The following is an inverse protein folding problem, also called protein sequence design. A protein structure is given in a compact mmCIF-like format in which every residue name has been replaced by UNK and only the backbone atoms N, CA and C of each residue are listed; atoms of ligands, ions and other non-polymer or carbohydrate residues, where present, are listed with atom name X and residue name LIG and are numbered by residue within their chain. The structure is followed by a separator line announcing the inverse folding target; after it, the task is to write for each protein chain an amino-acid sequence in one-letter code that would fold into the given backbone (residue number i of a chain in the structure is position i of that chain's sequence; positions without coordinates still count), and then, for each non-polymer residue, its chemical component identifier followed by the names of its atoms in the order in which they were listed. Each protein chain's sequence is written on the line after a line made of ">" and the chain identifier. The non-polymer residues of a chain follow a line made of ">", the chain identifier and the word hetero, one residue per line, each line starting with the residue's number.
data_IF_888172995730
#
_entry.id   IF_888172995730
#
_cell.length_a   1.000
_cell.length_b   1.000
_cell.length_c   1.000
_cell.angle_alpha   90.00
_cell.angle_beta   90.00
_cell.angle_gamma   90.00
#
_symmetry.space_group_name_H-M   'P 1'
#
loop_
_entity.id
_entity.type
_entity.pdbx_description
1 polymer ?
#
# COMPACT_ATOMS: atom_id res chain seq x y z
N UNK A 1 -16.76 12.55 18.11
CA UNK A 1 -16.90 13.27 16.92
C UNK A 1 -16.19 12.45 16.00
N UNK A 2 -17.02 12.37 15.27
CA UNK A 2 -17.05 11.70 13.84
C UNK A 2 -15.40 12.24 12.27
N UNK A 3 -15.00 11.34 12.06
CA UNK A 3 -14.26 12.16 10.66
C UNK A 3 -15.04 11.78 9.72
N UNK A 4 -14.55 12.95 8.32
CA UNK A 4 -15.94 12.36 7.32
C UNK A 4 -14.86 12.41 5.81
N UNK A 5 -14.82 11.78 5.18
CA UNK A 5 -13.65 11.30 4.08
C UNK A 5 -13.91 12.41 3.43
N UNK A 6 -13.08 12.90 2.73
CA UNK A 6 -12.71 13.97 1.89
C UNK A 6 -12.36 13.57 0.74
N UNK A 7 -11.08 13.27 0.81
CA UNK A 7 -10.74 12.48 -1.01
C UNK A 7 -9.47 10.96 -0.95
N UNK A 8 -9.16 10.65 -1.74
CA UNK A 8 -8.51 9.91 -2.09
C UNK A 8 -7.19 10.28 -2.11
N UNK A 9 -6.00 9.92 -2.19
CA UNK A 9 -4.57 10.30 -2.65
C UNK A 9 -4.32 9.14 -3.53
N UNK A 10 -3.01 8.60 -2.37
CA UNK A 10 -2.12 7.75 -3.28
C UNK A 10 -3.10 5.95 -3.43
N UNK A 11 -2.84 5.58 -3.98
CA UNK A 11 -3.03 3.64 -4.08
C UNK A 11 -2.13 3.07 -4.78
N UNK A 12 -1.95 2.22 -4.33
CA UNK A 12 -0.77 0.85 -5.01
C UNK A 12 -1.31 -0.14 -4.75
N UNK A 13 -1.46 -1.53 -5.63
CA UNK A 13 -1.68 -2.63 -5.32
C UNK A 13 -0.76 -3.84 -5.23
N UNK A 14 -0.64 -4.10 -4.51
CA UNK A 14 0.91 -5.58 -4.12
C UNK A 14 0.03 -6.35 -4.70
N UNK A 15 1.31 -7.14 -5.36
CA UNK A 15 0.57 -8.68 -5.51
C UNK A 15 1.82 -9.33 -4.70
N UNK A 16 1.36 -10.49 -3.90
CA UNK A 16 2.18 -11.12 -3.37
C UNK A 16 1.67 -12.46 -3.90
N UNK A 17 3.52 -13.38 -4.43
CA UNK A 17 2.81 -14.39 -4.51
C UNK A 17 1.69 -15.02 -5.77
N UNK A 18 1.48 -16.29 -5.78
CA UNK A 18 0.43 -16.20 -7.28
C UNK A 18 -0.73 -15.83 -6.97
N UNK A 19 -1.14 -15.55 -5.77
CA UNK A 19 -2.81 -15.02 -5.50
C UNK A 19 -3.15 -14.37 -4.33
N UNK A 20 -2.59 -13.61 -3.99
CA UNK A 20 -2.31 -12.50 -2.88
C UNK A 20 -2.35 -11.48 -3.27
N UNK A 21 -3.72 -10.62 -3.09
CA UNK A 21 -3.43 -8.70 -3.72
C UNK A 21 -3.66 -8.10 -2.30
N UNK A 22 -2.51 -6.82 -2.08
CA UNK A 22 -3.15 -6.02 -1.15
C UNK A 22 -3.01 -4.57 -1.58
N UNK A 23 -4.16 -3.90 -1.26
CA UNK A 23 -4.09 -2.35 -1.38
C UNK A 23 -3.58 -1.68 -0.59
N UNK A 24 -2.69 -0.37 -0.45
CA UNK A 24 -2.10 0.60 0.07
C UNK A 24 -2.87 1.46 -0.35
N UNK A 25 -3.43 2.50 0.61
CA UNK A 25 -3.64 3.62 -0.28
C UNK A 25 -3.61 4.68 1.15
N UNK A 26 -3.57 5.99 0.76
CA UNK A 26 -3.51 7.06 1.60
C UNK A 26 -4.83 8.13 0.87
N UNK A 27 -5.79 8.34 1.98
CA UNK A 27 -6.73 9.54 2.24
C UNK A 27 -6.67 10.18 3.26
N UNK A 28 -7.82 11.48 2.82
CA UNK A 28 -7.44 12.15 3.92
C UNK A 28 -9.08 12.80 4.23
N UNK A 29 -9.50 12.89 5.98
CA UNK A 29 -10.18 12.89 6.30
C UNK A 29 -10.46 14.64 7.41
N UNK A 30 -11.74 14.71 7.25
CA UNK A 30 -11.80 16.11 7.65
C UNK A 30 -12.46 15.35 9.26
N UNK A 31 -11.73 16.46 10.29
CA UNK A 31 -12.09 16.58 11.77
C UNK A 31 -11.93 18.08 12.45
N UNK A 32 -12.90 18.63 12.64
CA UNK A 32 -13.35 19.85 12.89
C UNK A 32 -12.67 20.76 12.51
N UNK A 33 -12.65 20.91 11.13
CA UNK A 33 -11.85 21.86 10.46
C UNK A 33 -10.28 21.57 10.02
N UNK A 34 -9.53 20.30 10.57
CA UNK A 34 -8.69 19.81 10.34
C UNK A 34 -8.25 18.67 9.07
N UNK A 35 -7.74 18.70 8.26
CA UNK A 35 -7.50 17.54 7.18
C UNK A 35 -6.74 16.63 8.32
N UNK A 36 -6.62 15.39 8.05
CA UNK A 36 -5.83 14.26 8.21
C UNK A 36 -5.20 13.33 7.22
N UNK A 37 -4.47 13.30 6.91
CA UNK A 37 -4.11 11.89 6.21
C UNK A 37 -4.14 10.61 6.96
N UNK A 38 -4.64 9.39 5.70
CA UNK A 38 -4.25 8.03 7.00
C UNK A 38 -4.16 7.45 5.95
N UNK A 39 -3.23 6.37 6.13
CA UNK A 39 -3.00 4.63 5.72
C UNK A 39 -4.08 4.07 5.57
N UNK A 40 -4.02 3.49 4.86
CA UNK A 40 -4.98 2.04 5.31
C UNK A 40 -4.48 0.77 4.09
N UNK A 41 -4.48 -0.23 4.24
CA UNK A 41 -4.05 -1.35 3.85
C UNK A 41 -5.35 -2.53 4.13
N UNK A 42 -5.85 -2.80 2.49
CA UNK A 42 -6.87 -4.02 2.20
C UNK A 42 -6.44 -4.82 1.90
N UNK A 43 -6.74 -6.11 1.91
CA UNK A 43 -6.99 -7.24 0.73
C UNK A 43 -7.74 -7.01 0.09
N UNK A 44 -7.83 -7.75 -1.19
CA UNK A 44 -8.40 -8.06 -2.13
C UNK A 44 -8.58 -9.68 -2.69
N UNK A 45 -9.85 -9.89 -1.82
CA UNK A 45 -10.08 -11.45 -2.37
C UNK A 45 -11.18 -11.48 -3.62
N UNK A 46 -10.76 -12.35 -4.29
CA UNK A 46 -11.36 -12.14 -5.39
C UNK A 46 -13.49 -12.63 -5.19
N UNK A 47 -13.92 -11.70 -5.32
CA UNK A 47 -15.33 -11.89 -5.08
C UNK A 47 -15.92 -11.11 -3.83
N UNK A 48 -15.77 -11.16 -3.13
CA UNK A 48 -15.73 -10.55 -1.48
C UNK A 48 -15.48 -9.60 -0.46
N UNK A 49 -15.77 -9.20 0.32
CA UNK A 49 -15.69 -8.33 1.13
C UNK A 49 -13.90 -7.55 1.12
N UNK A 50 -13.29 -6.64 0.98
CA UNK A 50 -11.95 -6.11 1.63
C UNK A 50 -12.05 -5.96 2.75
N UNK A 51 -11.05 -6.70 3.35
CA UNK A 51 -10.95 -6.94 4.55
C UNK A 51 -9.57 -5.62 4.94
N UNK A 52 -10.00 -5.14 6.21
CA UNK A 52 -9.30 -3.85 6.20
C UNK A 52 -8.19 -4.09 7.59
N UNK A 53 -6.62 -4.25 6.67
CA UNK A 53 -6.15 -4.91 7.69
C UNK A 53 -5.36 -3.50 9.25
N UNK A 54 -5.21 -2.50 8.03
CA UNK A 54 -4.66 -1.41 8.78
C UNK A 54 -5.47 -0.14 8.21
N UNK A 55 -5.78 0.41 9.13
CA UNK A 55 -6.39 1.95 9.07
C UNK A 55 -6.22 3.13 10.28
N UNK A 56 -5.19 4.05 10.03
CA UNK A 56 -4.73 4.58 10.52
C UNK A 56 -4.58 6.21 10.56
N UNK A 57 -4.34 7.18 11.27
CA UNK A 57 -4.19 8.80 10.83
C UNK A 57 -2.72 8.32 10.83
N UNK A 58 -1.95 9.04 9.91
CA UNK A 58 -0.29 9.21 9.99
C UNK A 58 -0.08 10.85 10.26
N UNK A 59 1.00 10.36 11.05
CA UNK A 59 1.70 11.93 11.32
C UNK A 59 2.48 13.02 10.61
N UNK A 60 2.03 14.17 10.53
CA UNK A 60 3.29 14.53 9.43
C UNK A 60 4.90 14.11 9.51
N UNK A 61 5.18 13.52 10.26
CA UNK A 61 6.53 12.81 9.46
C UNK A 61 6.67 11.68 9.10
N UNK A 62 5.44 10.54 9.34
CA UNK A 62 4.97 9.63 9.31
C UNK A 62 5.52 8.86 7.42
N UNK A 63 6.33 7.98 7.76
CA UNK A 63 6.84 7.69 6.19
C UNK A 63 7.80 6.25 6.48
N UNK A 64 6.63 5.28 7.01
CA UNK A 64 7.37 4.21 6.84
C UNK A 64 8.07 2.97 6.03
N UNK A 65 8.44 2.30 6.17
CA UNK A 65 9.41 1.10 4.84
C UNK A 65 8.38 0.46 4.72
N UNK A 66 7.80 0.14 3.16
CA UNK A 66 7.16 -1.40 2.91
C UNK A 66 7.75 -1.30 1.30
N UNK A 67 8.29 -2.67 1.43
CA UNK A 67 9.17 -3.46 0.36
C UNK A 67 8.38 -3.28 -0.69
N UNK A 68 7.00 -3.82 -0.41
CA UNK A 68 6.09 -3.76 -1.52
C UNK A 68 6.12 -2.50 -2.43
N UNK A 69 5.77 -1.01 -2.19
CA UNK A 69 5.45 0.14 -2.48
C UNK A 69 6.88 0.74 -2.95
N UNK A 70 7.74 0.33 -2.74
CA UNK A 70 9.03 0.98 -2.85
C UNK A 70 9.66 -0.02 -4.23
N UNK A 71 9.23 -1.21 -4.33
CA UNK A 71 10.02 -2.49 -5.28
C UNK A 71 8.73 -1.79 -6.53
N UNK A 72 7.42 -1.28 -6.42
CA UNK A 72 6.37 -0.92 -7.51
C UNK A 72 7.03 0.90 -7.67
N UNK A 73 8.10 1.53 -7.39
CA UNK A 73 8.44 3.12 -7.85
C UNK A 73 7.64 3.70 -6.95
N UNK A 74 6.38 3.13 -6.01
CA UNK A 74 5.44 4.39 -5.29
C UNK A 74 6.21 4.22 -4.20
N UNK A 75 6.71 6.02 -4.71
CA UNK A 75 7.53 6.88 -3.10
C UNK A 75 6.70 7.58 -2.81
N UNK A 76 5.64 8.13 -3.19
CA UNK A 76 4.85 9.39 -2.53
C UNK A 76 3.57 8.82 -1.72
N UNK A 77 3.48 6.94 -1.62
CA UNK A 77 2.43 6.73 -0.52
C UNK A 77 2.74 6.75 0.44
N UNK A 78 2.38 7.30 1.87
CA UNK A 78 3.37 7.14 3.15
C UNK A 78 2.32 6.08 3.94
N UNK A 79 3.31 5.57 4.45
CA UNK A 79 3.18 4.56 5.66
C UNK A 79 3.33 4.99 6.93
N UNK A 80 2.44 4.34 8.01
CA UNK A 80 2.98 4.75 9.19
C UNK A 80 4.19 4.33 9.93
N UNK A 81 5.74 5.27 10.62
CA UNK A 81 6.70 4.98 10.96
C UNK A 81 6.16 4.20 12.36
N UNK A 82 6.72 3.02 12.61
CA UNK A 82 6.76 2.64 13.88
C UNK A 82 7.48 0.50 13.89
N UNK A 83 7.94 0.49 14.24
CA UNK A 83 8.50 -1.70 14.39
C UNK A 83 7.27 -2.56 14.97
N UNK A 84 6.18 -1.55 16.00
CA UNK A 84 5.36 -2.06 16.40
C UNK A 84 4.33 -2.32 15.52
N UNK A 85 4.05 -1.67 14.80
CA UNK A 85 2.67 -0.96 14.56
C UNK A 85 2.01 -1.04 13.09
N UNK A 86 3.36 -1.65 11.85
CA UNK A 86 3.69 -1.89 10.72
C UNK A 86 4.69 -2.39 10.33
N UNK A 87 4.88 -3.51 10.11
CA UNK A 87 5.86 -4.61 9.73
C UNK A 87 5.83 -4.25 8.07
N UNK A 88 6.23 -3.56 7.70
CA UNK A 88 5.57 -3.03 6.37
C UNK A 88 5.96 -4.11 5.19
N UNK A 89 5.03 -4.65 4.35
CA UNK A 89 4.84 -5.09 3.68
C UNK A 89 5.79 -6.25 3.40
N UNK A 90 5.24 -7.72 3.10
CA UNK A 90 6.19 -8.95 3.17
C UNK A 90 7.32 -9.07 2.12
N UNK A 91 8.61 -9.53 2.08
CA UNK A 91 10.00 -9.33 1.56
C UNK A 91 9.52 -10.14 0.33
N UNK A 92 8.12 -10.81 0.09
CA UNK A 92 8.21 -12.04 -1.30
C UNK A 92 7.16 -11.03 -2.05
N UNK A 93 7.01 -9.90 -2.08
CA UNK A 93 6.97 -8.99 -3.15
C UNK A 93 7.07 -9.06 -4.32
N UNK A 94 7.07 -10.40 -5.06
CA UNK A 94 7.34 -10.46 -6.57
C UNK A 94 6.78 -9.27 -7.25
N UNK A 95 7.03 -8.32 -8.50
CA UNK A 95 6.78 -7.72 -8.99
C UNK A 95 5.84 -8.08 -10.45
N UNK A 96 4.62 -7.76 -10.84
CA UNK A 96 3.91 -8.89 -11.85
C UNK A 96 4.31 -8.82 -12.62
N UNK A 97 5.31 -7.84 -13.26
CA UNK A 97 5.11 -7.50 -14.95
C UNK A 97 6.65 -7.29 -15.12
N UNK A 98 8.17 -8.21 -14.24
CA UNK A 98 9.23 -8.28 -14.78
C UNK A 98 9.53 -9.51 -15.66
N UNK A 99 8.98 -10.65 -15.64
CA UNK A 99 8.76 -11.68 -16.70
C UNK A 99 9.36 -11.90 -18.26
N UNK A 100 8.76 -10.38 -18.80
CA UNK A 100 8.82 -10.01 -20.20
C UNK A 100 10.24 -9.86 -20.83
N UNK A 101 11.55 -9.99 -19.41
CA UNK A 101 12.76 -9.32 -20.53
C UNK A 101 14.03 -10.39 -20.29
N UNK A 102 13.50 -11.29 -19.91
CA UNK A 102 14.82 -12.54 -19.93
C UNK A 102 14.02 -13.38 -22.03
N UNK A 103 14.15 -12.39 -22.91
CA UNK A 103 14.46 -13.50 -24.40
C UNK A 103 15.21 -13.65 -24.25
N UNK A 104 15.64 -15.14 -24.55
CA UNK A 104 16.74 -16.44 -24.21
C UNK A 104 17.45 -15.71 -25.76
N UNK A 105 19.01 -15.15 -25.75
CA UNK A 105 19.44 -15.26 -26.61
C UNK A 105 19.86 -16.67 -26.66
N UNK A 106 19.00 -17.76 -27.98
CA UNK A 106 19.67 -18.34 -27.83
C UNK A 106 20.87 -18.39 -29.56
N UNK A 107 21.80 -18.40 -28.91
CA UNK A 107 23.03 -18.15 -30.03
C UNK A 107 23.62 -19.66 -30.60
N UNK A 108 23.19 -19.77 -31.72
CA UNK A 108 23.43 -20.85 -32.46
C UNK A 108 24.63 -20.56 -33.84
#
# INVERSE_FOLDING_TARGET
>A
MRFVFDESKDKVIIIEGNMNSYEHFNFTAKKAGSTVLFFAEVTRDKGQLCNVLCCKPLDSDDNGHCFGCKNQGYVDLRHPAGESLYVGGHVDCEFPFMWDSISEDDSD
#
